data_IF_659080353879
#
_entry.id   IF_659080353879
#
_cell.length_a   1.000
_cell.length_b   1.000
_cell.length_c   1.000
_cell.angle_alpha   90.00
_cell.angle_beta   90.00
_cell.angle_gamma   90.00
#
_symmetry.space_group_name_H-M   'P 1'
#
loop_
_entity.id
_entity.type
_entity.pdbx_description
1 polymer ?
#
# COMPACT_ATOMS: atom_id res chain seq x y z
N UNK A 1 20.15 -8.92 -13.90
CA UNK A 1 19.85 -7.82 -13.94
C UNK A 1 18.29 -8.23 -13.22
N UNK A 2 18.12 -8.25 -12.21
CA UNK A 2 16.13 -7.91 -11.99
C UNK A 2 15.37 -6.82 -12.30
N UNK A 3 14.55 -6.68 -12.59
CA UNK A 3 13.57 -5.58 -13.17
C UNK A 3 12.83 -4.76 -11.86
N UNK A 4 13.46 -3.97 -12.17
CA UNK A 4 13.07 -2.47 -10.84
C UNK A 4 11.51 -2.43 -11.21
N UNK A 5 10.92 -2.12 -10.27
CA UNK A 5 9.31 -1.74 -10.37
C UNK A 5 9.51 -1.00 -8.75
N UNK A 6 9.16 0.76 -9.71
CA UNK A 6 9.02 1.93 -9.06
C UNK A 6 7.06 2.61 -9.06
N UNK A 7 6.65 2.51 -7.93
CA UNK A 7 5.85 2.73 -7.37
C UNK A 7 5.34 3.75 -6.88
N UNK A 8 5.19 4.78 -6.87
CA UNK A 8 4.87 6.42 -6.40
C UNK A 8 3.25 6.31 -6.39
N UNK A 9 3.00 6.59 -4.68
CA UNK A 9 1.59 7.06 -3.98
C UNK A 9 1.54 6.90 -3.28
N UNK A 10 0.36 6.52 -2.74
CA UNK A 10 -0.07 6.91 -1.22
C UNK A 10 -1.04 5.46 -0.74
N UNK A 11 -0.30 4.79 0.35
CA UNK A 11 -1.24 3.51 0.78
C UNK A 11 -1.83 3.95 2.09
N UNK A 12 -2.87 3.59 2.52
CA UNK A 12 -4.26 3.63 3.67
C UNK A 12 -4.52 2.30 4.31
N UNK A 13 -4.12 2.05 5.44
CA UNK A 13 -4.30 1.23 5.87
C UNK A 13 -5.74 1.29 6.88
N UNK A 14 -6.72 0.34 6.83
CA UNK A 14 -7.92 0.08 7.41
C UNK A 14 -7.68 -0.79 8.41
N UNK A 15 -8.29 -0.48 9.84
CA UNK A 15 -8.92 -1.54 10.43
C UNK A 15 -10.26 -1.42 10.81
N UNK A 16 -11.28 -1.96 10.88
CA UNK A 16 -12.48 -1.43 11.41
C UNK A 16 -13.07 -2.48 12.58
N UNK A 17 -14.01 -2.01 13.35
CA UNK A 17 -14.66 -2.91 13.94
C UNK A 17 -15.16 -3.93 14.27
N UNK A 18 -15.77 -4.01 12.87
CA UNK A 18 -16.28 -5.60 12.46
C UNK A 18 -15.48 -6.78 12.36
N UNK A 19 -14.19 -5.92 12.45
CA UNK A 19 -12.68 -7.50 11.94
C UNK A 19 -12.40 -6.75 10.52
N UNK A 20 -12.98 -5.99 9.48
CA UNK A 20 -12.90 -5.74 8.21
C UNK A 20 -11.33 -5.51 8.29
N UNK A 21 -10.37 -6.08 7.29
CA UNK A 21 -9.03 -4.71 7.43
C UNK A 21 -8.88 -5.20 5.65
N UNK A 22 -8.21 -3.57 5.47
CA UNK A 22 -8.34 -2.95 4.09
C UNK A 22 -7.18 -2.14 4.15
N UNK A 23 -6.14 -2.64 3.03
CA UNK A 23 -5.22 -1.87 2.19
C UNK A 23 -5.10 -1.59 1.12
N UNK A 24 -5.20 -0.16 1.14
CA UNK A 24 -5.92 0.82 -0.51
C UNK A 24 -4.73 1.13 -0.65
N UNK A 25 -3.96 0.78 -1.75
CA UNK A 25 -2.79 1.23 -2.71
C UNK A 25 -3.54 2.23 -3.50
N UNK A 26 -3.56 3.68 -3.74
CA UNK A 26 -3.47 4.27 -4.58
C UNK A 26 -2.11 5.34 -5.75
N UNK A 27 -1.51 4.18 -6.75
CA UNK A 27 -1.01 4.72 -7.28
C UNK A 27 -0.87 6.17 -8.50
N UNK A 28 -0.02 6.97 -8.36
CA UNK A 28 0.04 8.32 -9.05
C UNK A 28 0.96 7.85 -10.44
N UNK A 29 2.24 7.26 -10.18
CA UNK A 29 3.07 6.86 -11.30
C UNK A 29 3.52 5.33 -10.89
N UNK A 30 3.12 4.30 -11.82
CA UNK A 30 3.53 3.54 -11.73
C UNK A 30 4.02 2.53 -13.17
N UNK A 31 4.56 1.25 -13.61
CA UNK A 31 4.25 0.77 -14.80
C UNK A 31 3.04 0.23 -15.17
N UNK A 32 2.21 0.15 -14.60
CA UNK A 32 0.44 0.11 -14.90
C UNK A 32 0.10 1.49 -15.24
N UNK A 33 0.75 2.25 -15.47
CA UNK A 33 -0.14 3.87 -15.29
C UNK A 33 -0.79 4.06 -14.07
N UNK A 34 -1.68 4.92 -14.09
CA UNK A 34 -2.80 5.46 -12.72
C UNK A 34 -3.27 4.24 -12.39
N UNK A 35 -3.52 3.93 -10.91
CA UNK A 35 -4.65 2.35 -10.63
C UNK A 35 -4.75 2.95 -9.13
N UNK A 36 -5.69 1.70 -8.89
CA UNK A 36 -5.63 1.64 -7.15
C UNK A 36 -6.01 0.42 -6.96
N UNK A 37 -5.43 -0.25 -6.26
CA UNK A 37 -6.03 -1.93 -5.86
C UNK A 37 -6.15 -1.82 -4.42
N UNK A 38 -7.33 -2.74 -4.08
CA UNK A 38 -7.66 -2.53 -2.73
C UNK A 38 -7.56 -4.47 -1.99
N UNK A 39 -6.23 -4.66 -0.85
CA UNK A 39 -6.45 -5.82 -0.66
C UNK A 39 -6.84 -5.51 0.79
N UNK A 40 -7.76 -7.00 1.28
CA UNK A 40 -9.08 -6.99 2.22
C UNK A 40 -8.44 -8.23 2.77
N UNK A 41 -8.84 -8.24 3.96
CA UNK A 41 -9.10 -9.31 4.87
C UNK A 41 -10.51 -9.45 5.69
N UNK A 42 -11.31 -10.34 5.25
CA UNK A 42 -12.36 -10.22 5.78
C UNK A 42 -12.57 -10.67 7.45
N UNK A 43 -13.79 -10.53 8.19
CA UNK A 43 -13.19 -10.93 9.25
C UNK A 43 -13.25 -12.27 9.51
N UNK A 44 -13.93 -13.27 8.67
CA UNK A 44 -13.60 -14.70 8.95
C UNK A 44 -12.12 -14.78 8.46
N UNK A 45 -11.16 -13.97 8.27
CA UNK A 45 -9.46 -14.25 7.75
C UNK A 45 -9.62 -14.47 6.44
N UNK A 46 -10.75 -14.78 5.37
CA UNK A 46 -10.56 -14.83 4.00
C UNK A 46 -9.95 -13.46 3.23
N UNK A 47 -9.12 -13.67 2.45
CA UNK A 47 -8.06 -12.65 1.72
C UNK A 47 -8.46 -12.03 0.56
N UNK A 48 -8.84 -11.25 0.06
CA UNK A 48 -9.76 -10.91 -1.33
C UNK A 48 -8.84 -9.15 -1.73
N UNK A 49 -8.65 -9.90 -3.12
CA UNK A 49 -7.52 -8.60 -3.63
C UNK A 49 -8.75 -8.52 -4.86
N UNK A 50 -9.47 -6.91 -4.60
CA UNK A 50 -9.21 -6.19 -5.86
C UNK A 50 -8.69 -5.34 -6.56
N UNK A 51 -8.40 -5.69 -7.72
CA UNK A 51 -7.92 -4.61 -8.56
C UNK A 51 -9.14 -4.33 -10.17
N UNK A 52 -8.07 -3.48 -10.87
CA UNK A 52 -8.56 -2.81 -11.46
C UNK A 52 -8.28 -3.38 -13.20
N UNK A 53 -7.42 -4.65 -13.18
CA UNK A 53 -7.00 -5.30 -14.30
C UNK A 53 -6.34 -6.13 -14.26
N UNK A 54 -6.23 -6.74 -15.06
CA UNK A 54 -5.81 -8.43 -14.67
C UNK A 54 -4.38 -8.49 -14.29
N UNK A 55 -3.78 -7.35 -15.41
CA UNK A 55 -2.08 -7.37 -14.74
C UNK A 55 -1.80 -6.85 -13.72
N UNK A 56 -2.26 -5.50 -13.25
CA UNK A 56 -2.33 -5.42 -11.76
C UNK A 56 -2.52 -6.20 -11.20
N UNK A 57 -4.00 -7.53 -11.42
CA UNK A 57 -3.84 -8.40 -10.51
C UNK A 57 -2.63 -9.23 -10.40
N UNK A 58 -2.43 -9.91 -11.42
CA UNK A 58 -1.05 -11.00 -11.56
C UNK A 58 -0.14 -10.36 -11.18
N UNK A 59 0.47 -9.02 -10.83
CA UNK A 59 1.47 -8.39 -10.70
C UNK A 59 1.58 -8.47 -8.76
N UNK A 60 0.46 -8.49 -8.35
CA UNK A 60 0.34 -8.33 -6.89
C UNK A 60 0.00 -9.60 -5.90
N UNK A 61 -0.58 -10.58 -7.10
CA UNK A 61 -1.01 -11.85 -6.58
C UNK A 61 0.85 -12.73 -7.17
N UNK A 62 1.33 -12.20 -7.26
CA UNK A 62 2.64 -12.96 -7.59
C UNK A 62 3.60 -12.28 -6.90
N UNK A 63 2.94 -11.61 -5.52
CA UNK A 63 3.91 -11.01 -4.49
C UNK A 63 3.57 -11.88 -2.85
N UNK A 64 1.54 -11.51 -3.25
CA UNK A 64 1.33 -11.67 -1.87
C UNK A 64 0.03 -13.20 -1.91
N UNK A 65 -0.04 -13.69 -1.66
CA UNK A 65 -1.42 -14.68 -1.18
C UNK A 65 -2.62 -14.58 -1.37
N UNK A 66 -3.85 -14.28 -1.76
CA UNK A 66 -5.18 -14.29 -1.59
C UNK A 66 -5.80 -15.29 -1.96
N UNK A 67 -7.01 -15.46 -1.10
CA UNK A 67 -8.17 -16.69 -0.81
C UNK A 67 -8.94 -16.30 -2.41
N UNK A 68 -9.33 -15.29 -2.86
CA UNK A 68 -9.81 -14.65 -4.00
C UNK A 68 -9.38 -13.71 -4.72
N UNK A 69 -9.45 -13.36 -6.00
CA UNK A 69 -9.01 -11.91 -6.98
C UNK A 69 -9.77 -11.78 -8.11
N UNK A 70 -10.73 -10.62 -7.53
CA UNK A 70 -11.61 -9.91 -8.66
C UNK A 70 -10.69 -8.50 -9.49
N UNK A 71 -11.08 -8.85 -10.06
CA UNK A 71 -10.81 -7.78 -11.59
C UNK A 71 -12.21 -6.83 -11.99
N UNK A 72 -12.38 -5.24 -10.81
CA UNK A 72 -13.41 -4.52 -11.10
C UNK A 72 -12.82 -3.49 -11.25
N UNK A 73 -13.85 -2.67 -12.03
CA UNK A 73 -14.08 -1.19 -11.66
C UNK A 73 -13.35 0.00 -10.37
N UNK A 74 -12.44 0.14 -10.23
CA UNK A 74 -11.95 0.98 -9.11
C UNK A 74 -11.59 1.94 -9.01
N UNK A 75 -12.47 3.31 -8.56
CA UNK A 75 -12.47 4.76 -8.51
C UNK A 75 -12.27 5.05 -7.31
N UNK A 76 -10.98 6.02 -7.44
CA UNK A 76 -11.09 6.38 -6.02
C UNK A 76 -10.76 8.49 -6.19
N UNK A 77 -10.94 8.59 -5.06
CA UNK A 77 -11.07 10.31 -4.82
C UNK A 77 -9.96 10.44 -3.50
N UNK A 78 -8.71 10.81 -3.54
CA UNK A 78 -8.13 11.31 -2.44
C UNK A 78 -7.36 12.92 -2.58
N UNK A 79 -8.25 13.31 -1.39
CA UNK A 79 -8.19 15.14 -1.43
C UNK A 79 -8.45 15.57 -0.30
N UNK A 80 -7.90 16.72 0.54
CA UNK A 80 -8.22 17.15 1.38
C UNK A 80 -8.17 16.73 2.68
N UNK A 81 -7.10 15.44 2.90
CA UNK A 81 -7.25 14.20 4.08
C UNK A 81 -8.66 12.99 3.45
N UNK A 82 -9.27 12.89 2.86
CA UNK A 82 -10.43 12.28 2.69
C UNK A 82 -10.19 11.29 1.52
N UNK A 83 -10.42 10.05 1.75
CA UNK A 83 -10.06 8.87 0.75
C UNK A 83 -11.56 8.22 0.57
N UNK A 84 -11.89 8.20 -0.79
CA UNK A 84 -13.44 7.56 -1.10
C UNK A 84 -12.68 6.58 -2.51
N UNK A 85 -13.14 5.39 -2.10
CA UNK A 85 -13.01 4.43 -3.00
C UNK A 85 -13.91 3.23 -3.02
N UNK A 86 -14.33 3.29 -4.88
CA UNK A 86 -15.75 2.78 -5.01
C UNK A 86 -14.69 1.25 -5.67
N UNK A 87 -14.92 0.22 -5.52
CA UNK A 87 -14.05 -0.94 -5.76
C UNK A 87 -15.27 -2.50 -5.95
N UNK A 88 -16.21 -2.17 -6.86
CA UNK A 88 -17.18 -3.74 -7.00
C UNK A 88 -17.91 -3.69 -5.79
N UNK A 89 -17.68 -4.33 -4.79
CA UNK A 89 -19.11 -4.84 -3.43
C UNK A 89 -17.98 -4.28 -2.36
N UNK A 90 -16.79 -3.37 -2.30
CA UNK A 90 -16.39 -2.20 -1.29
C UNK A 90 -16.73 -0.92 -1.39
N UNK A 91 -17.34 -0.57 -0.72
CA UNK A 91 -16.96 1.44 -0.44
C UNK A 91 -16.34 1.80 0.73
N UNK A 92 -15.12 1.96 0.37
CA UNK A 92 -15.13 2.72 1.54
C UNK A 92 -14.79 4.42 1.63
N UNK A 93 -15.11 4.87 2.72
CA UNK A 93 -15.12 6.41 2.77
C UNK A 93 -14.29 6.23 4.10
N UNK A 94 -13.47 6.87 4.19
CA UNK A 94 -12.44 6.91 5.46
C UNK A 94 -12.25 8.76 5.60
N UNK A 95 -11.93 9.41 6.49
CA UNK A 95 -10.55 10.57 6.65
C UNK A 95 -9.79 10.39 7.61
N UNK A 96 -8.50 10.78 6.96
CA UNK A 96 -7.30 10.87 8.30
C UNK A 96 -7.01 12.04 9.04
N UNK A 97 -6.50 11.64 10.33
CA UNK A 97 -6.42 13.15 11.11
C UNK A 97 -5.41 13.77 10.80
N UNK A 98 -4.82 14.42 11.34
CA UNK A 98 -3.91 15.37 11.26
C UNK A 98 -2.51 14.61 10.97
N UNK A 99 -1.19 15.25 10.52
CA UNK A 99 -0.23 14.88 10.07
C UNK A 99 0.62 14.24 11.92
N UNK A 100 0.79 13.49 12.30
CA UNK A 100 1.77 13.87 13.22
C UNK A 100 3.03 14.21 13.37
N UNK A 101 3.36 14.34 14.40
CA UNK A 101 4.82 14.89 14.59
C UNK A 101 6.11 14.62 14.22
N UNK A 102 5.28 13.37 14.07
CA UNK A 102 6.76 12.21 13.43
C UNK A 102 6.82 12.21 11.80
N UNK A 103 5.49 12.14 11.48
CA UNK A 103 5.53 12.59 10.12
C UNK A 103 5.73 13.34 9.79
N UNK A 104 5.89 15.14 10.29
CA UNK A 104 5.92 16.51 10.16
C UNK A 104 7.93 16.24 10.33
N UNK A 105 8.17 15.62 11.05
CA UNK A 105 9.77 15.72 11.20
C UNK A 105 10.38 14.64 9.75
N UNK A 106 9.74 13.54 9.59
CA UNK A 106 9.85 13.08 8.36
C UNK A 106 9.64 13.38 6.78
N UNK A 107 9.04 14.73 6.88
CA UNK A 107 9.13 15.74 5.84
C UNK A 107 10.02 16.42 5.40
N UNK A 108 11.18 16.65 6.64
CA UNK A 108 12.41 17.32 6.49
C UNK A 108 13.64 16.57 5.60
N UNK A 109 13.33 15.30 5.50
CA UNK A 109 13.93 14.39 4.93
C UNK A 109 14.02 14.27 3.24
N UNK A 110 15.13 15.14 2.89
CA UNK A 110 15.40 15.42 0.86
C UNK A 110 14.49 14.30 0.37
N UNK A 111 13.57 14.22 -0.77
CA UNK A 111 12.97 12.91 -1.48
C UNK A 111 13.55 12.09 -2.16
N UNK A 112 14.80 12.67 -2.33
CA UNK A 112 16.11 11.78 -2.98
C UNK A 112 16.06 10.58 -1.96
N UNK A 113 16.47 10.83 -1.09
CA UNK A 113 17.28 10.34 -0.30
C UNK A 113 16.01 9.60 0.69
N UNK A 114 14.80 9.85 0.83
CA UNK A 114 13.64 9.16 1.25
C UNK A 114 13.24 8.02 0.33
N UNK A 115 14.10 8.04 -0.58
CA UNK A 115 13.28 6.74 -1.92
C UNK A 115 14.18 6.22 -1.86
N UNK A 116 15.52 6.26 -1.01
CA UNK A 116 17.18 5.74 -1.42
C UNK A 116 17.01 4.21 -0.66
N UNK A 117 17.14 3.30 -1.61
CA UNK A 117 17.25 1.94 -1.01
C UNK A 117 18.01 1.30 -0.50
N UNK A 118 19.14 1.89 0.01
CA UNK A 118 20.23 2.04 0.78
C UNK A 118 20.12 2.58 2.12
N UNK A 119 19.84 3.75 1.77
CA UNK A 119 18.63 4.76 3.12
C UNK A 119 17.62 3.88 3.79
N UNK A 120 17.04 3.08 2.88
CA UNK A 120 15.77 2.63 3.16
C UNK A 120 16.15 1.60 4.08
N UNK A 121 16.89 0.62 3.43
CA UNK A 121 17.64 -0.27 4.43
C UNK A 121 18.53 -0.34 5.58
N UNK A 122 18.87 0.72 5.83
CA UNK A 122 19.75 1.40 7.07
C UNK A 122 18.66 1.83 7.84
N UNK A 123 17.76 2.99 7.70
CA UNK A 123 16.36 3.19 8.08
C UNK A 123 15.33 2.27 9.31
N UNK A 124 15.67 1.11 8.58
CA UNK A 124 14.31 -0.20 8.94
C UNK A 124 14.20 -0.48 9.72
N UNK A 125 15.62 -0.91 10.63
CA UNK A 125 15.84 -1.36 12.15
C UNK A 125 15.10 0.06 13.08
N UNK A 126 15.21 1.14 12.83
CA UNK A 126 15.37 2.52 13.59
C UNK A 126 13.61 2.60 13.55
N UNK A 127 12.75 2.33 11.83
CA UNK A 127 11.83 2.47 12.22
C UNK A 127 10.85 1.53 12.98
N UNK A 128 11.52 0.00 13.09
CA UNK A 128 11.01 -1.02 13.45
C UNK A 128 10.96 -0.46 15.19
N UNK A 129 11.62 -0.32 15.67
CA UNK A 129 11.85 0.21 16.88
C UNK A 129 11.00 1.50 17.65
N UNK A 130 10.39 2.65 16.40
CA UNK A 130 9.89 3.76 16.71
C UNK A 130 8.43 3.18 16.65
N UNK A 131 7.79 2.17 15.66
CA UNK A 131 6.55 1.94 15.25
C UNK A 131 6.81 0.81 14.88
N UNK A 132 6.42 -0.05 16.26
CA UNK A 132 6.21 -1.30 16.05
C UNK A 132 5.31 -2.55 14.98
N UNK A 133 5.78 -3.03 14.36
CA UNK A 133 5.32 -3.61 12.77
C UNK A 133 5.45 -2.53 11.39
N UNK A 134 6.48 -1.33 11.39
CA UNK A 134 7.07 -0.70 10.59
C UNK A 134 8.05 -1.02 9.84
N UNK A 135 8.29 -1.41 8.46
CA UNK A 135 9.93 -1.70 8.00
C UNK A 135 9.33 -0.91 6.58
N UNK A 136 10.34 -0.81 6.35
CA UNK A 136 10.90 0.17 5.32
C UNK A 136 11.94 -0.59 4.26
N UNK A 137 12.06 -1.73 4.84
CA UNK A 137 13.19 -2.61 3.70
C UNK A 137 12.33 -4.01 4.21
N UNK A 138 12.18 -5.09 3.08
CA UNK A 138 11.81 -6.51 3.17
C UNK A 138 11.86 -7.10 1.61
N UNK A 139 11.99 -8.24 2.16
CA UNK A 139 11.94 -9.47 0.96
C UNK A 139 10.54 -10.35 1.16
N UNK A 140 9.56 -10.08 -0.22
CA UNK A 140 8.61 -10.65 -0.21
C UNK A 140 8.54 -11.83 -1.15
N UNK A 141 7.40 -12.53 -1.27
CA UNK A 141 7.72 -13.84 -1.70
C UNK A 141 7.93 -13.80 -3.10
N UNK A 142 8.82 -14.97 -3.27
CA UNK A 142 9.47 -14.80 -4.44
C UNK A 142 10.65 -14.41 -4.38
N UNK A 143 11.50 -14.08 -3.29
CA UNK A 143 12.96 -13.20 -3.04
C UNK A 143 12.89 -12.12 -3.86
N UNK A 144 11.80 -11.57 -3.89
CA UNK A 144 11.92 -9.80 -4.05
C UNK A 144 12.04 -8.80 -2.87
N UNK A 145 13.14 -8.33 -3.22
CA UNK A 145 13.27 -7.36 -2.39
C UNK A 145 12.45 -5.91 -2.30
N UNK A 146 11.89 -5.46 -1.46
CA UNK A 146 10.87 -4.36 -1.04
C UNK A 146 11.92 -3.11 -0.29
N UNK A 147 11.19 -1.84 -1.16
CA UNK A 147 11.80 -0.64 0.07
C UNK A 147 10.44 0.12 -0.08
N UNK A 148 10.27 0.65 0.55
CA UNK A 148 8.99 1.78 0.96
C UNK A 148 9.50 2.92 1.50
#
# INVERSE_FOLDING_TARGET
MGRRWIFDGHIAGIGTASGLRAVVGVWQHSPFGRFTDVMLQLPTGHRLLLAPTRDVAGFISATYSFDEVQVVDVRTRLADRRLAVDAGPLVVRAVTGARTLLGNGLRIVPRRLAVHPVWLSVVSPLAAAVAPGARTYGTAGSGRAEYY
#
